data_IF_306296542022
#
_entry.id   IF_306296542022
#
_cell.length_a   1.000
_cell.length_b   1.000
_cell.length_c   1.000
_cell.angle_alpha   90.00
_cell.angle_beta   90.00
_cell.angle_gamma   90.00
#
_symmetry.space_group_name_H-M   'P 1'
#
loop_
_entity.id
_entity.type
_entity.pdbx_description
1 polymer ?
#
# COMPACT_ATOMS: atom_id res chain seq x y z
N UNK A 1 -19.69 13.49 -51.28
CA UNK A 1 -19.23 14.39 -50.77
C UNK A 1 -19.61 14.23 -48.86
N UNK A 2 -18.92 13.13 -48.22
CA UNK A 2 -19.08 13.02 -46.48
C UNK A 2 -17.98 12.72 -46.48
N UNK A 3 -17.50 13.63 -45.46
CA UNK A 3 -16.20 14.04 -44.76
C UNK A 3 -16.51 13.83 -42.58
N UNK A 4 -16.38 12.17 -42.88
CA UNK A 4 -16.45 11.56 -41.85
C UNK A 4 -15.54 12.73 -40.83
N UNK A 5 -15.92 13.42 -39.78
CA UNK A 5 -15.57 14.48 -39.25
C UNK A 5 -14.72 13.32 -37.70
N UNK A 6 -13.42 13.02 -37.68
CA UNK A 6 -13.00 12.47 -36.46
C UNK A 6 -12.75 13.08 -35.59
N UNK A 7 -13.85 12.68 -34.49
CA UNK A 7 -13.75 13.59 -33.63
C UNK A 7 -12.27 13.21 -32.26
N UNK A 8 -11.47 13.54 -32.01
CA UNK A 8 -10.80 13.30 -31.31
C UNK A 8 -10.72 12.75 -29.90
N UNK A 9 -10.92 11.71 -29.64
CA UNK A 9 -10.46 10.70 -27.98
C UNK A 9 -9.93 11.58 -27.48
N UNK A 10 -11.03 12.61 -26.23
CA UNK A 10 -9.39 13.18 -25.18
C UNK A 10 -9.46 11.90 -24.23
N UNK A 11 -7.82 11.60 -24.49
CA UNK A 11 -7.33 10.97 -23.14
C UNK A 11 -7.12 11.62 -22.34
N UNK A 12 -8.36 11.62 -21.48
CA UNK A 12 -7.81 12.88 -19.91
C UNK A 12 -7.13 11.53 -18.90
N UNK A 13 -5.95 12.18 -19.50
CA UNK A 13 -4.42 11.67 -18.63
C UNK A 13 -5.25 12.86 -16.96
N UNK A 14 -5.70 12.62 -16.33
CA UNK A 14 -5.48 12.89 -14.83
C UNK A 14 -4.56 13.48 -13.88
N UNK A 15 -3.42 14.42 -14.55
CA UNK A 15 -2.10 14.41 -14.02
C UNK A 15 -3.02 14.94 -12.31
N UNK A 16 -2.73 13.57 -11.48
CA UNK A 16 -2.86 14.10 -10.16
C UNK A 16 -1.82 15.58 -10.01
N UNK A 17 -2.69 16.38 -9.51
CA UNK A 17 -1.84 17.77 -9.35
C UNK A 17 -0.76 17.58 -8.02
N UNK A 18 0.26 18.43 -8.41
CA UNK A 18 0.82 18.52 -7.45
C UNK A 18 1.05 18.36 -5.84
N UNK A 19 -0.08 18.06 -5.09
CA UNK A 19 -0.42 18.38 -3.44
C UNK A 19 0.21 17.01 -3.15
N UNK A 20 0.46 17.78 -1.77
CA UNK A 20 1.44 16.96 -0.87
C UNK A 20 0.71 15.80 -0.33
N UNK A 21 0.86 14.62 -0.78
CA UNK A 21 0.79 13.49 -0.55
C UNK A 21 1.10 12.52 0.90
N UNK A 22 0.00 11.93 1.75
CA UNK A 22 -0.16 11.71 2.47
C UNK A 22 -0.22 9.67 2.38
N UNK A 23 0.94 8.59 2.63
CA UNK A 23 0.99 7.46 2.45
C UNK A 23 0.52 6.94 3.73
N UNK A 24 -0.42 5.96 4.23
CA UNK A 24 -1.20 4.99 5.05
C UNK A 24 -0.95 4.03 4.91
N UNK A 25 -0.66 2.87 6.27
CA UNK A 25 -0.76 1.30 5.84
C UNK A 25 -1.81 0.97 7.15
N UNK A 26 -2.80 0.21 7.14
CA UNK A 26 -3.54 0.21 8.54
C UNK A 26 -4.27 -1.71 8.16
N UNK A 27 -3.88 -1.65 9.07
CA UNK A 27 -4.65 -3.61 9.45
C UNK A 27 -6.35 -3.49 9.49
N UNK A 28 -7.06 -3.84 8.71
CA UNK A 28 -8.60 -4.36 9.63
C UNK A 28 -8.58 -5.56 9.77
N UNK A 29 -9.40 -5.87 11.27
CA UNK A 29 -9.14 -7.28 11.98
C UNK A 29 -11.07 -6.40 11.97
N UNK A 30 -11.33 -8.09 12.25
CA UNK A 30 -13.00 -8.00 12.67
C UNK A 30 -13.54 -7.47 13.41
N UNK A 31 -12.52 -7.62 14.95
CA UNK A 31 -12.64 -6.88 16.18
C UNK A 31 -12.06 -5.58 16.23
N UNK A 32 -11.07 -5.11 15.76
CA UNK A 32 -10.31 -3.71 15.63
C UNK A 32 -9.28 -3.30 14.62
N UNK A 33 -8.85 -2.44 14.14
CA UNK A 33 -7.69 -1.31 13.52
C UNK A 33 -6.64 -1.45 13.91
N UNK A 34 -5.70 -2.03 13.34
CA UNK A 34 -4.26 -2.50 13.63
C UNK A 34 -3.46 -1.12 13.11
N UNK A 35 -4.07 0.04 13.73
CA UNK A 35 -3.06 1.40 13.41
C UNK A 35 -3.70 1.98 12.07
N UNK A 36 -3.14 3.52 12.28
CA UNK A 36 -2.81 3.81 10.62
C UNK A 36 -1.26 4.55 11.14
N UNK A 37 -0.45 3.35 10.50
CA UNK A 37 0.71 3.63 10.25
C UNK A 37 1.27 4.36 8.68
N UNK A 38 1.59 5.35 8.99
CA UNK A 38 2.46 6.54 7.97
C UNK A 38 3.42 6.19 7.49
N UNK A 39 3.53 6.26 6.28
CA UNK A 39 4.53 6.52 5.56
C UNK A 39 5.14 8.10 5.61
N UNK A 40 6.46 8.36 5.73
CA UNK A 40 6.62 9.66 5.80
C UNK A 40 7.04 9.77 4.04
N UNK A 41 6.63 10.80 3.75
CA UNK A 41 6.26 11.60 2.27
C UNK A 41 7.87 11.32 1.49
N UNK A 42 7.30 10.51 0.41
CA UNK A 42 8.18 9.40 -0.55
C UNK A 42 9.42 10.15 -0.43
N UNK A 43 10.55 9.80 0.01
CA UNK A 43 11.58 9.77 0.26
C UNK A 43 12.44 10.18 -0.39
N UNK A 44 13.83 11.49 -0.78
CA UNK A 44 14.48 11.28 -2.06
C UNK A 44 14.76 9.91 -2.71
N UNK A 45 14.81 8.51 -1.98
CA UNK A 45 15.24 7.54 -2.66
C UNK A 45 13.84 6.76 -3.43
N UNK A 46 12.51 7.67 -3.53
CA UNK A 46 11.56 7.16 -4.79
C UNK A 46 10.48 6.36 -3.83
N UNK A 47 9.42 5.52 -4.85
CA UNK A 47 8.27 4.41 -4.29
C UNK A 47 8.48 3.98 -2.99
N UNK A 48 7.55 3.35 -2.47
CA UNK A 48 7.51 2.38 -1.58
C UNK A 48 8.48 1.30 -2.19
N UNK A 49 9.99 0.84 -1.13
CA UNK A 49 10.65 -0.29 -0.95
C UNK A 49 10.28 -1.65 -0.66
N UNK A 50 10.71 -2.64 -1.28
CA UNK A 50 10.26 -3.93 -0.40
C UNK A 50 10.43 -3.58 1.32
N UNK A 51 11.95 -3.02 0.96
CA UNK A 51 12.96 -3.28 2.63
C UNK A 51 12.22 -2.18 3.34
N UNK A 52 11.64 -1.18 2.82
CA UNK A 52 10.90 -0.06 3.85
C UNK A 52 9.54 -0.71 4.50
N UNK A 53 8.59 -1.18 3.15
CA UNK A 53 7.58 -2.02 3.36
C UNK A 53 7.62 -3.36 4.91
N UNK A 54 8.64 -3.86 4.83
CA UNK A 54 9.12 -5.16 5.49
C UNK A 54 9.55 -4.79 6.78
N UNK A 55 10.57 -3.60 7.22
CA UNK A 55 10.41 -2.75 8.18
C UNK A 55 9.21 -2.24 9.20
N UNK A 56 8.13 -1.97 8.23
CA UNK A 56 7.08 -1.40 9.16
C UNK A 56 6.29 -2.43 9.30
N UNK A 57 5.90 -3.62 8.51
CA UNK A 57 5.99 -4.74 8.94
C UNK A 57 6.09 -5.26 10.33
N UNK A 58 7.53 -5.44 10.05
CA UNK A 58 8.29 -6.19 11.83
C UNK A 58 8.46 -5.16 12.65
N UNK A 59 8.39 -3.64 12.48
CA UNK A 59 8.08 -2.47 13.69
C UNK A 59 7.40 -2.44 14.31
N UNK A 60 5.79 -2.43 13.88
CA UNK A 60 5.02 -1.63 13.64
C UNK A 60 3.76 -2.59 13.97
N UNK A 61 3.43 -3.18 12.70
CA UNK A 61 2.63 -4.23 12.61
C UNK A 61 2.21 -5.44 13.88
N UNK A 62 3.41 -6.37 13.45
CA UNK A 62 3.87 -7.51 14.01
C UNK A 62 3.79 -7.79 15.24
N UNK A 63 4.37 -5.90 16.09
CA UNK A 63 4.19 -6.21 17.56
C UNK A 63 2.86 -5.66 18.11
N UNK A 64 1.79 -4.89 17.15
CA UNK A 64 0.64 -4.23 17.77
C UNK A 64 -0.25 -5.77 17.46
N UNK A 65 0.02 -6.74 16.43
CA UNK A 65 -0.58 -8.36 16.66
C UNK A 65 -0.49 -9.11 17.60
N UNK A 66 1.11 -9.09 17.82
CA UNK A 66 1.43 -10.11 19.04
C UNK A 66 0.36 -9.16 20.58
N UNK A 67 0.28 -8.35 20.63
CA UNK A 67 -0.08 -7.43 21.87
C UNK A 67 -1.50 -7.64 21.69
N UNK A 68 -2.25 -7.52 20.58
CA UNK A 68 -3.72 -7.93 20.25
C UNK A 68 -3.97 -9.77 20.48
N UNK A 69 -3.42 -10.78 20.74
CA UNK A 69 -2.90 -12.09 20.42
C UNK A 69 -3.97 -12.45 19.11
N UNK A 70 -4.05 -11.85 18.40
CA UNK A 70 -4.00 -12.14 16.94
C UNK A 70 -3.37 -12.59 15.90
N UNK A 71 -2.22 -12.83 16.08
CA UNK A 71 -1.34 -12.79 14.83
C UNK A 71 -1.62 -14.60 14.69
N UNK A 72 -1.78 -15.33 15.39
CA UNK A 72 -2.44 -16.68 14.59
C UNK A 72 -3.86 -16.65 14.09
N UNK A 73 -4.41 -15.57 14.17
CA UNK A 73 -5.99 -15.60 13.85
C UNK A 73 -5.77 -14.25 12.48
N UNK A 74 -4.74 -13.95 11.89
CA UNK A 74 -4.76 -13.04 10.61
C UNK A 74 -4.57 -14.00 9.69
N UNK A 75 -5.51 -13.17 8.74
CA UNK A 75 -5.74 -13.31 7.51
C UNK A 75 -4.93 -11.89 6.75
N UNK A 76 -4.10 -12.00 6.59
CA UNK A 76 -3.32 -11.04 5.58
C UNK A 76 -3.39 -10.86 4.48
N UNK A 77 -4.34 -9.74 4.02
CA UNK A 77 -4.89 -9.24 2.46
C UNK A 77 -4.18 -7.80 2.36
N UNK A 78 -3.57 -8.51 1.06
CA UNK A 78 -2.85 -6.95 0.16
C UNK A 78 -2.79 -7.01 -0.59
N UNK A 79 -2.88 -5.90 -1.56
CA UNK A 79 -2.93 -5.12 -3.30
C UNK A 79 -1.56 -6.02 -3.63
N UNK A 80 -2.13 -6.44 -4.57
CA UNK A 80 -0.70 -7.07 -5.88
C UNK A 80 0.08 -6.89 -6.02
N UNK A 81 1.18 -5.18 -5.34
CA UNK A 81 1.82 -4.87 -5.62
C UNK A 81 3.00 -5.04 -5.24
N UNK A 82 4.54 -4.95 -6.47
CA UNK A 82 5.29 -5.82 -6.13
C UNK A 82 6.05 -6.04 -4.78
N UNK A 83 6.05 -4.82 -4.19
CA UNK A 83 6.75 -4.41 -2.69
C UNK A 83 5.91 -5.05 -2.02
N UNK A 84 4.37 -6.10 -1.79
CA UNK A 84 3.90 -6.42 -0.96
C UNK A 84 4.08 -7.96 -1.28
N UNK A 85 4.09 -8.38 -2.62
CA UNK A 85 4.25 -9.49 -2.99
C UNK A 85 6.00 -10.70 -2.68
N UNK A 86 6.44 -9.68 -2.58
CA UNK A 86 8.26 -9.90 -2.14
C UNK A 86 8.38 -11.02 -1.65
N UNK A 87 9.31 -11.96 -1.92
CA UNK A 87 9.84 -12.89 -0.63
C UNK A 87 9.78 -12.74 0.87
N UNK A 88 10.55 -11.64 0.84
CA UNK A 88 10.98 -10.93 2.43
C UNK A 88 9.24 -10.82 2.61
N UNK A 89 8.44 -10.44 2.55
CA UNK A 89 7.19 -9.95 2.92
C UNK A 89 6.26 -11.07 3.39
N UNK A 90 6.28 -12.00 2.20
CA UNK A 90 5.56 -13.45 2.60
C UNK A 90 6.03 -14.19 3.70
N UNK A 91 7.57 -14.32 3.76
CA UNK A 91 8.24 -15.26 4.78
C UNK A 91 7.90 -14.51 6.08
N UNK A 92 7.47 -13.46 6.39
CA UNK A 92 6.64 -12.78 8.04
C UNK A 92 5.37 -13.39 8.38
N UNK A 93 5.06 -14.09 7.44
CA UNK A 93 3.28 -14.68 7.68
C UNK A 93 3.22 -16.45 7.43
N UNK A 94 4.55 -16.77 7.74
CA UNK A 94 5.12 -18.54 7.51
C UNK A 94 5.06 -19.09 8.63
#
# INVERSE_FOLDING_TARGET
MDKSKNVPNATIASSFSNSTKVTLCCGLMAAFIAGPFFFEKIAPSGPLTCTRYESRLCNQLLPTLQQCRCMDRTIFIQDGTPPHIASVVKQLWQ
#
